data_IF_878491531050
#
_entry.id   IF_878491531050
#
_cell.length_a   1.000
_cell.length_b   1.000
_cell.length_c   1.000
_cell.angle_alpha   90.00
_cell.angle_beta   90.00
_cell.angle_gamma   90.00
#
_symmetry.space_group_name_H-M   'P 1'
#
loop_
_entity.id
_entity.type
_entity.pdbx_description
1 polymer ?
#
# COMPACT_ATOMS: atom_id res chain seq x y z
N UNK A 1 -61.47 -1.00 -25.07
CA UNK A 1 -60.09 -1.24 -25.33
C UNK A 1 -59.42 -0.58 -24.94
N UNK A 2 -59.27 -0.75 -23.75
CA UNK A 2 -58.14 0.48 -23.23
C UNK A 2 -57.89 -0.50 -21.62
N UNK A 3 -57.51 -1.56 -21.41
CA UNK A 3 -56.94 -1.94 -20.27
C UNK A 3 -55.53 -3.15 -20.37
N UNK A 4 -55.24 -3.12 -21.21
CA UNK A 4 -54.07 -3.98 -21.90
C UNK A 4 -52.79 -3.23 -21.74
N UNK A 5 -52.55 -1.93 -21.77
CA UNK A 5 -51.29 -0.91 -21.35
C UNK A 5 -51.09 -0.98 -20.13
N UNK A 6 -51.76 -1.12 -19.14
CA UNK A 6 -51.52 -0.62 -17.86
C UNK A 6 -50.27 -1.74 -16.66
N UNK A 7 -50.52 -2.91 -17.35
CA UNK A 7 -49.65 -3.51 -16.75
C UNK A 7 -47.74 -3.22 -17.27
N UNK A 8 -47.87 -2.67 -18.63
CA UNK A 8 -46.61 -3.04 -19.13
C UNK A 8 -46.03 -1.83 -18.28
N UNK A 9 -46.91 -0.97 -17.67
CA UNK A 9 -45.95 0.43 -17.54
C UNK A 9 -45.42 -0.04 -16.31
N UNK A 10 -46.01 -0.67 -15.49
CA UNK A 10 -45.90 -1.11 -13.98
C UNK A 10 -44.45 -2.21 -14.22
N UNK A 11 -44.11 -2.93 -14.90
CA UNK A 11 -43.32 -3.71 -14.90
C UNK A 11 -41.39 -3.14 -15.53
N UNK A 12 -41.70 -2.17 -16.30
CA UNK A 12 -40.75 -1.03 -16.57
C UNK A 12 -40.36 -0.01 -15.62
N UNK A 13 -40.91 0.11 -14.83
CA UNK A 13 -40.47 1.05 -13.71
C UNK A 13 -39.69 0.26 -12.43
N UNK A 14 -39.61 -1.07 -12.28
CA UNK A 14 -39.45 -1.88 -11.18
C UNK A 14 -37.79 -2.09 -11.52
N UNK A 15 -37.61 -1.97 -12.79
CA UNK A 15 -36.14 -2.17 -13.25
C UNK A 15 -35.42 -1.03 -13.41
N UNK A 16 -35.93 0.30 -13.60
CA UNK A 16 -35.18 1.79 -13.32
C UNK A 16 -35.02 1.78 -12.22
N UNK A 17 -35.35 1.60 -11.00
CA UNK A 17 -34.96 1.93 -9.54
C UNK A 17 -34.02 0.90 -8.87
N UNK A 18 -33.76 0.10 -9.39
CA UNK A 18 -32.65 -0.50 -8.89
C UNK A 18 -30.92 0.03 -8.83
N UNK A 19 -31.14 1.00 -8.47
CA UNK A 19 -29.45 1.89 -8.31
C UNK A 19 -29.27 1.45 -6.94
N UNK A 20 -29.22 0.22 -6.66
CA UNK A 20 -28.56 0.01 -5.37
C UNK A 20 -27.51 0.94 -4.94
N UNK A 21 -27.16 1.87 -3.91
CA UNK A 21 -26.17 2.61 -4.11
C UNK A 21 -25.16 1.97 -3.44
N UNK A 22 -24.47 1.46 -3.94
CA UNK A 22 -23.09 0.59 -3.78
C UNK A 22 -22.32 1.49 -2.72
N UNK A 23 -22.34 1.30 -1.92
CA UNK A 23 -20.86 1.90 -0.81
C UNK A 23 -19.49 1.62 -0.80
N UNK A 24 -18.98 2.16 -1.52
CA UNK A 24 -17.44 2.34 -1.68
C UNK A 24 -17.22 2.58 -0.22
N UNK A 25 -16.24 1.41 0.29
CA UNK A 25 -15.73 0.83 1.93
C UNK A 25 -13.77 1.20 1.12
N UNK A 26 -13.79 1.85 1.66
CA UNK A 26 -12.35 2.40 2.19
C UNK A 26 -11.46 2.43 3.04
N UNK A 27 -10.33 1.75 2.92
CA UNK A 27 -9.56 1.22 4.25
C UNK A 27 -8.07 1.45 3.72
N UNK A 28 -7.28 1.70 5.13
CA UNK A 28 -5.85 2.47 4.63
C UNK A 28 -5.00 1.44 6.33
N UNK A 29 -3.70 1.31 5.57
CA UNK A 29 -2.92 0.84 6.48
C UNK A 29 -1.82 1.47 6.94
N UNK A 30 -1.07 1.49 7.79
CA UNK A 30 0.40 1.57 7.93
C UNK A 30 1.43 0.54 7.79
N UNK A 31 2.67 0.68 7.91
CA UNK A 31 3.45 -0.22 7.57
C UNK A 31 4.07 -1.42 9.03
N UNK A 32 3.26 -0.60 10.05
CA UNK A 32 2.94 -1.68 11.21
C UNK A 32 1.18 -2.57 11.51
N UNK A 33 0.03 -2.33 10.04
CA UNK A 33 -0.77 -2.93 10.23
C UNK A 33 -1.77 -2.16 10.80
N UNK A 34 -1.66 -0.86 11.55
CA UNK A 34 -2.66 -0.10 12.49
C UNK A 34 -3.41 0.83 10.96
N UNK A 35 -4.55 0.35 11.40
CA UNK A 35 -5.75 1.31 10.95
C UNK A 35 -5.85 2.75 10.77
N UNK A 36 -5.55 3.40 9.21
CA UNK A 36 -5.13 5.23 9.29
C UNK A 36 -6.93 5.37 9.01
N UNK A 37 -6.92 6.82 9.37
CA UNK A 37 -8.43 7.51 9.04
C UNK A 37 -8.22 7.55 7.44
N UNK A 38 -10.10 7.04 6.79
CA UNK A 38 -10.28 7.98 5.60
C UNK A 38 -9.98 9.50 5.04
N UNK A 39 -9.16 10.15 5.89
CA UNK A 39 -8.84 11.60 5.25
C UNK A 39 -7.14 11.19 5.29
N UNK A 40 -6.69 10.50 5.73
CA UNK A 40 -4.88 10.52 5.49
C UNK A 40 -4.41 9.82 4.58
N UNK A 41 -5.12 9.48 3.34
CA UNK A 41 -4.79 9.80 1.74
C UNK A 41 -3.53 10.75 2.25
N UNK A 42 -2.33 9.75 1.69
CA UNK A 42 -0.88 10.35 2.10
C UNK A 42 -1.40 11.82 1.62
N UNK A 43 -0.55 12.66 2.31
CA UNK A 43 -0.41 14.09 2.24
C UNK A 43 -0.03 14.22 0.61
N UNK A 44 -1.17 15.58 0.42
CA UNK A 44 -1.00 15.18 -1.15
C UNK A 44 0.10 15.79 -1.80
N UNK A 45 0.20 15.76 -3.43
CA UNK A 45 1.52 16.14 -3.99
C UNK A 45 1.91 16.99 -3.92
N UNK A 46 2.51 17.51 -3.05
CA UNK A 46 4.25 18.53 -2.89
C UNK A 46 5.08 18.04 -3.36
N UNK A 47 5.39 17.81 -4.77
CA UNK A 47 6.51 17.91 -4.62
C UNK A 47 6.57 19.54 -4.37
N UNK A 48 7.23 19.31 -2.82
CA UNK A 48 7.78 20.55 -2.65
C UNK A 48 8.40 21.69 -3.23
N UNK A 49 8.37 22.90 -3.89
CA UNK A 49 9.21 23.20 -4.50
C UNK A 49 10.47 23.72 -4.61
N UNK A 50 11.08 23.08 -3.38
CA UNK A 50 12.14 22.93 -2.56
C UNK A 50 13.30 21.97 -3.38
N UNK A 51 12.86 21.08 -4.18
CA UNK A 51 13.80 19.99 -4.89
C UNK A 51 14.86 21.10 -5.21
N UNK A 52 14.89 22.29 -5.70
CA UNK A 52 16.03 22.73 -6.36
C UNK A 52 17.59 22.78 -5.68
N UNK A 53 17.55 22.46 -4.51
CA UNK A 53 18.41 21.82 -3.50
C UNK A 53 19.42 20.81 -3.49
N UNK A 54 18.57 19.88 -4.10
CA UNK A 54 19.05 18.79 -3.56
C UNK A 54 19.77 17.96 -4.95
N UNK A 55 21.49 17.81 -4.95
CA UNK A 55 21.51 16.92 -6.03
C UNK A 55 21.93 15.73 -5.80
N UNK A 56 20.69 15.29 -6.74
CA UNK A 56 21.13 13.68 -7.42
C UNK A 56 22.58 13.22 -8.18
N UNK A 57 23.10 12.41 -7.54
CA UNK A 57 24.49 12.23 -8.31
C UNK A 57 23.91 11.62 -9.93
N UNK A 58 24.57 12.32 -10.97
CA UNK A 58 24.30 11.67 -12.53
C UNK A 58 24.11 10.50 -12.66
N UNK A 59 22.82 10.07 -13.21
CA UNK A 59 23.17 8.88 -14.30
C UNK A 59 22.27 7.76 -13.11
N UNK A 60 21.38 8.25 -11.68
CA UNK A 60 20.92 7.82 -10.94
C UNK A 60 19.19 7.78 -11.10
N UNK A 61 18.23 6.64 -11.16
CA UNK A 61 17.06 6.69 -11.55
C UNK A 61 16.40 6.31 -10.68
N UNK A 62 15.30 7.40 -10.31
CA UNK A 62 14.60 7.55 -9.69
C UNK A 62 12.86 6.88 -9.85
N UNK A 63 12.51 5.80 -9.18
CA UNK A 63 11.39 5.68 -10.03
C UNK A 63 10.07 6.66 -9.44
N UNK A 64 9.11 6.60 -10.66
CA UNK A 64 8.17 7.90 -10.60
C UNK A 64 6.97 8.02 -9.77
N UNK A 65 6.45 6.52 -9.35
CA UNK A 65 5.65 6.68 -8.61
C UNK A 65 5.92 6.08 -6.48
N UNK A 66 6.83 6.72 -6.14
CA UNK A 66 7.94 6.79 -5.17
C UNK A 66 7.65 8.21 -4.82
N UNK A 67 7.40 8.52 -3.39
CA UNK A 67 8.12 9.85 -3.13
C UNK A 67 9.11 9.95 -2.14
N UNK A 68 10.18 10.69 -2.96
CA UNK A 68 11.23 10.76 -2.17
C UNK A 68 11.63 12.28 -1.07
N UNK A 69 11.70 11.92 0.45
CA UNK A 69 12.63 12.78 0.83
C UNK A 69 13.80 12.85 0.97
N UNK A 70 14.29 14.26 1.20
CA UNK A 70 15.98 13.93 1.18
C UNK A 70 16.43 14.68 2.44
N UNK A 71 17.36 14.25 3.49
CA UNK A 71 18.17 15.10 4.08
C UNK A 71 19.62 15.34 3.78
N UNK A 72 19.91 16.81 4.34
CA UNK A 72 21.24 17.13 3.94
C UNK A 72 22.16 16.21 4.42
N UNK A 73 23.32 16.02 3.71
CA UNK A 73 24.91 15.27 4.53
C UNK A 73 25.91 16.39 4.03
N UNK A 74 27.37 16.35 4.56
CA UNK A 74 28.09 17.20 4.92
C UNK A 74 29.40 16.05 4.60
N UNK A 75 30.58 17.12 4.03
CA UNK A 75 31.58 16.32 3.81
C UNK A 75 32.42 16.78 3.11
N UNK A 76 33.88 16.73 3.44
CA UNK A 76 34.81 17.03 2.13
C UNK A 76 35.61 15.39 1.75
N UNK A 77 35.64 14.39 2.46
CA UNK A 77 35.82 12.85 2.10
C UNK A 77 34.37 11.89 1.93
N UNK A 78 34.83 11.04 1.37
CA UNK A 78 33.73 10.04 1.43
C UNK A 78 33.19 9.38 3.11
N UNK A 79 34.40 9.00 3.69
CA UNK A 79 34.38 8.81 5.02
C UNK A 79 33.35 9.82 6.05
N UNK A 80 33.91 11.02 5.69
CA UNK A 80 33.04 12.05 6.18
C UNK A 80 31.47 12.15 6.05
N UNK A 81 31.53 11.88 4.69
CA UNK A 81 29.80 12.40 4.12
C UNK A 81 29.06 11.02 4.83
N UNK A 82 29.60 10.21 4.91
CA UNK A 82 28.95 8.53 5.47
C UNK A 82 28.65 9.22 6.46
N UNK A 83 29.68 9.48 7.33
CA UNK A 83 29.48 9.78 9.08
C UNK A 83 28.17 10.64 9.34
N UNK A 84 28.41 11.98 8.41
CA UNK A 84 27.24 12.75 8.59
C UNK A 84 25.72 12.25 8.01
N UNK A 85 25.78 11.30 7.18
CA UNK A 85 24.40 10.31 6.69
C UNK A 85 23.88 9.77 8.09
N UNK A 86 25.39 8.98 8.62
CA UNK A 86 24.70 8.26 10.34
C UNK A 86 24.21 9.36 11.55
N UNK A 87 24.99 10.35 11.06
CA UNK A 87 24.59 11.73 12.33
C UNK A 87 23.21 12.15 12.32
N UNK A 88 23.05 12.54 11.20
CA UNK A 88 22.13 13.28 10.25
C UNK A 88 20.50 12.39 9.86
N UNK A 89 20.76 11.24 10.06
CA UNK A 89 19.44 10.81 9.42
C UNK A 89 18.14 11.15 10.62
N UNK A 90 16.92 11.02 9.61
CA UNK A 90 15.80 11.50 10.40
C UNK A 90 15.37 10.17 11.77
N UNK A 91 15.95 10.57 13.01
CA UNK A 91 15.41 9.64 13.66
C UNK A 91 14.04 8.75 13.79
N UNK A 92 14.81 7.13 13.86
CA UNK A 92 12.78 6.82 13.82
C UNK A 92 12.59 6.68 15.11
N UNK A 93 11.19 7.79 15.11
CA UNK A 93 10.77 7.99 16.78
C UNK A 93 10.09 6.49 17.34
N UNK A 94 9.71 5.49 16.53
CA UNK A 94 9.20 4.31 17.08
C UNK A 94 10.83 3.04 17.50
N UNK A 95 11.32 3.08 16.45
CA UNK A 95 12.92 2.26 16.79
C UNK A 95 13.90 2.75 17.48
N UNK A 96 14.19 4.02 17.53
CA UNK A 96 15.52 4.37 17.44
C UNK A 96 16.77 4.03 17.03
N UNK A 97 16.79 2.91 15.76
CA UNK A 97 17.61 2.87 14.77
C UNK A 97 17.94 4.20 13.93
N UNK A 98 19.21 4.17 13.70
CA UNK A 98 19.64 5.30 12.82
C UNK A 98 20.65 4.35 11.93
N UNK A 99 19.57 4.55 10.41
CA UNK A 99 19.73 4.05 9.39
C UNK A 99 20.13 4.91 7.91
N UNK A 100 20.91 5.27 7.27
CA UNK A 100 21.45 6.42 6.24
C UNK A 100 19.92 6.40 5.19
N UNK A 101 19.78 5.21 5.26
CA UNK A 101 18.05 5.43 4.64
C UNK A 101 17.00 4.82 5.09
N UNK A 102 15.52 5.25 4.62
CA UNK A 102 14.25 4.28 5.27
C UNK A 102 13.55 4.62 4.05
N UNK A 103 12.06 3.46 4.28
CA UNK A 103 11.13 3.37 3.49
C UNK A 103 10.30 3.63 4.74
N UNK A 104 9.10 4.14 4.22
CA UNK A 104 7.65 4.10 4.92
C UNK A 104 6.69 3.53 3.93
N UNK A 105 6.00 3.26 4.25
CA UNK A 105 4.76 2.57 3.40
C UNK A 105 3.29 2.69 4.05
N UNK A 106 2.44 2.94 3.14
CA UNK A 106 1.05 2.31 3.11
C UNK A 106 0.15 2.09 2.34
N UNK A 107 -0.31 0.52 3.27
CA UNK A 107 -1.57 -0.45 2.11
C UNK A 107 -2.66 0.35 2.63
N UNK A 108 -3.16 0.70 0.86
CA UNK A 108 -4.66 1.12 1.09
C UNK A 108 -5.98 -0.21 0.00
N UNK A 109 -7.06 0.30 0.26
CA UNK A 109 -7.91 -0.67 -0.77
C UNK A 109 -9.13 0.11 -1.10
N UNK A 110 -10.05 -0.25 -2.26
CA UNK A 110 -11.31 0.49 -2.26
C UNK A 110 -11.27 -0.86 -2.80
N UNK A 111 -13.26 -1.32 -2.04
CA UNK A 111 -14.38 -2.35 -3.23
C UNK A 111 -15.55 -1.46 -2.48
N UNK A 112 -16.41 -2.21 -3.21
CA UNK A 112 -17.73 -2.21 -3.51
C UNK A 112 -18.47 -3.30 -2.86
N UNK A 113 -19.81 -3.39 -2.44
CA UNK A 113 -20.51 -4.56 -1.79
C UNK A 113 -22.06 -4.80 -2.28
N UNK A 114 -22.09 -5.59 -3.11
CA UNK A 114 -22.81 -6.02 -4.03
C UNK A 114 -23.59 -6.97 -2.81
N UNK A 115 -25.48 -6.47 -2.62
CA UNK A 115 -26.28 -7.27 -1.44
C UNK A 115 -27.67 -7.95 -2.57
N UNK A 116 -27.55 -9.58 -2.32
CA UNK A 116 -28.67 -10.18 -2.62
C UNK A 116 -29.31 -10.62 -1.48
N UNK A 117 -30.91 -10.71 -1.86
CA UNK A 117 -31.78 -10.97 -0.58
C UNK A 117 -32.31 -11.93 -0.98
N UNK A 118 -33.03 -13.39 -0.30
CA UNK A 118 -33.34 -14.44 -0.44
C UNK A 118 -34.54 -14.55 0.65
N UNK A 119 -35.92 -14.55 0.34
CA UNK A 119 -36.75 -15.16 1.67
C UNK A 119 -36.80 -16.33 1.91
N UNK A 120 -36.85 -17.27 2.65
CA UNK A 120 -36.96 -18.37 2.99
C UNK A 120 -38.10 -18.78 3.86
N UNK A 121 -39.62 -18.83 3.20
CA UNK A 121 -40.73 -18.92 3.51
C UNK A 121 -41.51 -19.64 4.30
N UNK A 122 -40.21 -20.95 4.34
CA UNK A 122 -40.49 -21.73 5.29
C UNK A 122 -40.36 -21.91 6.66
N UNK A 123 -39.17 -20.98 7.13
CA UNK A 123 -38.65 -20.46 7.89
C UNK A 123 -38.89 -18.85 8.86
N UNK A 124 -39.50 -18.46 7.84
CA UNK A 124 -39.56 -17.06 7.68
C UNK A 124 -38.53 -15.99 8.19
N UNK A 125 -37.32 -16.74 7.18
CA UNK A 125 -35.86 -15.90 7.60
C UNK A 125 -35.70 -14.98 6.40
N UNK A 126 -34.71 -14.10 6.30
CA UNK A 126 -34.18 -13.40 5.15
C UNK A 126 -32.78 -13.53 5.72
N UNK A 127 -32.29 -14.56 4.10
CA UNK A 127 -31.09 -14.80 3.89
C UNK A 127 -30.37 -13.79 2.80
N UNK A 128 -29.54 -12.78 3.82
CA UNK A 128 -28.56 -11.71 2.59
C UNK A 128 -27.38 -12.49 2.34
N UNK A 129 -26.81 -12.34 1.14
CA UNK A 129 -26.22 -12.78 0.75
C UNK A 129 -25.12 -11.49 0.43
N UNK A 130 -23.91 -11.32 0.80
CA UNK A 130 -22.66 -9.96 0.05
C UNK A 130 -22.01 -10.66 -0.70
N UNK A 131 -21.68 -9.39 -1.88
CA UNK A 131 -20.28 -10.08 -2.90
C UNK A 131 -19.81 -8.64 -2.95
N UNK A 132 -18.13 -9.02 -2.64
CA UNK A 132 -16.84 -7.51 -2.90
C UNK A 132 -16.79 -8.04 -4.43
N UNK A 133 -16.75 -6.55 -5.06
CA UNK A 133 -16.75 -6.33 -6.26
C UNK A 133 -15.70 -5.25 -6.65
N UNK A 134 -15.47 -4.59 -7.78
CA UNK A 134 -14.04 -3.69 -8.27
C UNK A 134 -12.99 -3.58 -7.18
N UNK A 135 -12.27 -4.32 -6.71
CA UNK A 135 -11.08 -4.33 -6.10
C UNK A 135 -10.08 -3.67 -6.15
N UNK A 136 -9.97 -2.53 -5.71
CA UNK A 136 -8.61 -1.61 -5.77
C UNK A 136 -7.35 -1.58 -4.92
N UNK A 137 -6.27 -1.77 -5.61
CA UNK A 137 -4.94 -2.32 -4.03
C UNK A 137 -4.27 -1.14 -4.38
N UNK A 138 -4.09 -0.23 -3.59
CA UNK A 138 -2.71 0.70 -3.61
C UNK A 138 -1.94 1.06 -2.42
N UNK A 139 -0.53 1.16 -2.84
CA UNK A 139 0.35 1.46 -2.17
C UNK A 139 1.50 2.34 -2.47
N UNK A 140 1.24 3.44 -1.03
CA UNK A 140 1.62 4.74 -1.43
C UNK A 140 3.78 4.65 -0.22
N UNK A 141 4.25 5.17 -1.59
CA UNK A 141 5.76 4.40 -0.56
C UNK A 141 6.23 6.06 -0.57
N UNK A 142 7.27 6.59 0.43
CA UNK A 142 7.95 7.49 1.01
C UNK A 142 9.76 6.75 1.24
N UNK A 143 10.40 7.10 0.45
CA UNK A 143 11.87 7.17 0.63
C UNK A 143 12.49 8.03 1.24
N UNK A 144 13.54 8.21 2.14
CA UNK A 144 14.39 8.82 2.67
C UNK A 144 15.53 8.54 2.75
N UNK A 145 16.46 9.21 1.52
CA UNK A 145 17.54 9.47 1.33
C UNK A 145 18.41 10.53 1.71
N UNK A 146 20.06 10.37 2.15
CA UNK A 146 20.42 11.54 2.33
C UNK A 146 21.17 12.07 1.15
N UNK A 147 21.44 13.25 0.72
CA UNK A 147 21.73 14.03 -0.34
C UNK A 147 22.79 15.27 -0.16
N UNK A 148 23.86 15.07 -0.99
CA UNK A 148 25.02 16.28 -0.68
C UNK A 148 24.58 17.43 -0.92
N UNK A 149 24.46 18.46 -0.19
CA UNK A 149 24.22 19.93 -0.57
C UNK A 149 24.96 20.66 -1.46
N UNK A 150 26.64 20.00 -1.31
CA UNK A 150 27.44 21.04 -2.37
C UNK A 150 29.39 19.55 -2.31
N UNK A 151 28.87 19.49 -3.50
CA UNK A 151 30.19 18.44 -4.08
C UNK A 151 31.18 19.41 -4.68
N UNK A 152 31.28 20.21 -4.34
CA UNK A 152 32.29 21.40 -5.55
C UNK A 152 33.47 20.80 -4.73
N UNK A 153 33.54 20.57 -3.49
CA UNK A 153 34.70 20.66 -2.53
C UNK A 153 35.75 18.28 -3.04
N UNK A 154 34.59 17.94 -3.41
CA UNK A 154 34.72 16.74 -3.55
C UNK A 154 35.69 15.89 -4.94
N UNK A 155 37.00 15.78 -4.76
CA UNK A 155 37.65 15.22 -5.89
C UNK A 155 36.58 14.10 -7.16
N UNK A 156 37.13 13.61 -7.98
CA UNK A 156 36.36 13.12 -8.82
C UNK A 156 36.44 11.58 -8.29
N UNK A 157 37.42 11.03 -7.57
CA UNK A 157 37.40 9.88 -6.99
C UNK A 157 36.34 9.66 -5.51
N UNK A 158 36.08 10.92 -4.74
CA UNK A 158 35.46 11.02 -3.79
C UNK A 158 33.96 10.98 -3.91
N UNK A 159 33.55 11.82 -5.66
CA UNK A 159 32.52 11.83 -6.04
C UNK A 159 32.06 10.52 -6.94
N UNK A 160 32.37 9.70 -7.04
CA UNK A 160 32.85 8.66 -7.69
C UNK A 160 31.98 7.44 -6.45
N UNK A 161 32.96 7.46 -5.20
CA UNK A 161 32.16 6.70 -4.14
C UNK A 161 31.24 7.32 -3.83
N UNK A 162 30.42 8.44 -3.28
CA UNK A 162 29.35 8.78 -3.04
C UNK A 162 28.34 8.49 -4.09
N UNK A 163 29.07 8.77 -5.23
CA UNK A 163 27.68 7.94 -6.37
C UNK A 163 27.27 6.65 -6.23
N UNK A 164 28.23 5.75 -6.08
CA UNK A 164 28.07 4.12 -5.85
C UNK A 164 27.71 3.96 -4.62
N UNK A 165 27.62 4.46 -3.53
CA UNK A 165 26.97 4.40 -2.19
C UNK A 165 25.66 4.87 -2.45
N UNK A 166 25.33 6.18 -2.81
CA UNK A 166 24.11 6.06 -3.17
C UNK A 166 22.96 5.75 -3.66
N UNK A 167 24.11 5.25 -4.96
CA UNK A 167 23.47 4.20 -5.97
C UNK A 167 22.63 3.23 -4.99
N UNK A 168 23.29 2.07 -4.34
CA UNK A 168 23.37 1.49 -3.45
C UNK A 168 22.17 1.34 -2.24
N UNK A 169 22.07 2.47 -1.77
CA UNK A 169 20.82 2.89 -0.77
C UNK A 169 19.59 3.20 -1.75
N UNK A 170 19.73 3.48 -2.88
CA UNK A 170 18.45 3.66 -3.79
C UNK A 170 18.11 1.91 -4.36
N UNK A 171 19.42 1.48 -4.42
CA UNK A 171 18.56 -0.04 -4.92
C UNK A 171 18.30 -0.83 -3.80
N UNK A 172 18.69 -0.98 -2.51
CA UNK A 172 18.63 -1.08 -1.35
C UNK A 172 16.96 -1.12 -1.53
N UNK A 173 16.67 0.47 -1.07
CA UNK A 173 14.96 0.71 -1.18
C UNK A 173 14.28 0.24 -1.88
N UNK A 174 14.94 0.40 -2.94
CA UNK A 174 13.82 -0.17 -4.50
C UNK A 174 13.07 -1.22 -4.17
N UNK A 175 13.99 -2.54 -3.93
CA UNK A 175 14.12 -3.83 -3.53
C UNK A 175 13.24 -3.95 -2.65
N UNK A 176 13.07 -3.27 -1.22
CA UNK A 176 12.08 -2.89 -0.46
C UNK A 176 10.66 -2.73 -1.17
N UNK A 177 10.37 -1.54 -2.08
CA UNK A 177 9.02 -1.41 -2.96
C UNK A 177 8.97 -2.53 -3.43
N UNK A 178 9.89 -3.11 -4.36
CA UNK A 178 9.72 -4.25 -4.88
C UNK A 178 8.69 -5.58 -4.37
N UNK A 179 9.01 -5.73 -3.37
CA UNK A 179 8.97 -6.47 -2.54
C UNK A 179 7.18 -6.61 -2.05
N UNK A 180 7.24 -5.18 -1.60
CA UNK A 180 5.70 -4.52 -1.10
C UNK A 180 4.92 -5.15 -2.60
N UNK A 181 5.19 -4.12 -3.38
CA UNK A 181 4.50 -4.40 -4.32
C UNK A 181 4.25 -5.42 -5.44
N UNK A 182 5.06 -6.65 -4.70
CA UNK A 182 5.00 -7.71 -5.71
C UNK A 182 3.36 -8.40 -6.07
N UNK A 183 3.46 -8.93 -7.35
CA UNK A 183 2.08 -8.83 -7.88
C UNK A 183 1.41 -10.21 -7.84
N UNK A 184 2.33 -11.03 -7.74
CA UNK A 184 1.60 -12.29 -6.95
C UNK A 184 1.04 -12.46 -5.82
N UNK A 185 1.94 -11.64 -4.54
CA UNK A 185 1.13 -11.28 -3.38
C UNK A 185 -0.29 -10.33 -3.82
N UNK A 186 -0.07 -9.54 -4.21
CA UNK A 186 -1.72 -9.15 -4.65
C UNK A 186 -2.23 -9.57 -5.28
N UNK A 187 -2.41 -10.73 -6.37
CA UNK A 187 -3.22 -12.23 -6.45
C UNK A 187 -3.61 -12.42 -5.58
N UNK A 188 -2.91 -13.02 -4.79
CA UNK A 188 -3.32 -13.88 -3.54
C UNK A 188 -3.97 -13.11 -2.70
N UNK A 189 -3.83 -11.87 -2.10
CA UNK A 189 -4.76 -10.93 -1.15
C UNK A 189 -6.15 -10.38 -2.16
N UNK A 190 -6.28 -10.56 -3.81
CA UNK A 190 -7.60 -10.40 -4.34
C UNK A 190 -7.99 -11.82 -4.22
N UNK A 191 -7.57 -12.46 -4.51
CA UNK A 191 -7.78 -14.03 -4.00
C UNK A 191 -8.54 -14.31 -2.40
N UNK A 192 -8.07 -14.12 -1.35
CA UNK A 192 -8.48 -13.89 -0.31
C UNK A 192 -9.69 -12.91 -0.12
N UNK A 193 -9.98 -11.64 -0.85
CA UNK A 193 -10.94 -10.65 -0.67
C UNK A 193 -12.29 -11.72 -1.49
N UNK A 194 -11.56 -12.46 -2.97
CA UNK A 194 -12.86 -13.13 -3.19
C UNK A 194 -13.71 -13.92 -2.22
N UNK A 195 -12.63 -14.45 -1.87
CA UNK A 195 -13.25 -15.85 -0.71
C UNK A 195 -14.18 -15.54 0.31
N UNK A 196 -14.11 -14.18 0.33
CA UNK A 196 -15.02 -13.50 1.52
C UNK A 196 -16.41 -13.37 0.69
N UNK A 197 -16.53 -13.51 -0.10
CA UNK A 197 -17.93 -13.53 -1.09
C UNK A 197 -18.80 -14.50 -0.15
N UNK A 198 -20.21 -14.48 -0.29
CA UNK A 198 -20.72 -14.95 0.46
C UNK A 198 -20.86 -14.69 1.69
N UNK A 199 -20.72 -14.09 2.40
CA UNK A 199 -21.76 -13.96 4.10
C UNK A 199 -22.88 -14.07 3.81
N UNK A 200 -24.01 -15.16 4.64
CA UNK A 200 -24.79 -15.45 4.88
C UNK A 200 -25.50 -14.94 5.99
N UNK A 201 -26.35 -14.12 6.08
CA UNK A 201 -26.72 -13.60 7.59
C UNK A 201 -28.88 -13.73 7.66
N UNK A 202 -28.52 -14.37 8.98
CA UNK A 202 -30.02 -14.50 9.24
C UNK A 202 -30.56 -13.57 10.01
N UNK A 203 -31.96 -13.07 9.36
CA UNK A 203 -32.34 -11.88 10.00
C UNK A 203 -33.79 -11.71 10.16
N UNK A 204 -34.21 -10.83 11.57
CA UNK A 204 -35.83 -10.21 11.72
C UNK A 204 -35.62 -8.51 11.34
N UNK A 205 -37.04 -8.49 11.31
CA UNK A 205 -37.49 -7.10 10.64
C UNK A 205 -37.08 -5.68 11.60
N UNK A 206 -36.03 -5.93 12.36
CA UNK A 206 -35.46 -4.72 13.11
C UNK A 206 -33.99 -4.07 12.79
N UNK A 207 -33.74 -4.78 12.25
CA UNK A 207 -32.23 -4.57 11.71
C UNK A 207 -31.76 -4.20 10.45
N UNK A 208 -30.79 -3.24 10.32
CA UNK A 208 -30.44 -2.16 8.69
C UNK A 208 -29.41 -3.21 8.25
N UNK A 209 -30.02 -4.28 7.36
CA UNK A 209 -28.82 -5.26 6.73
C UNK A 209 -27.80 -4.60 6.06
N UNK A 210 -27.58 -3.65 5.15
CA UNK A 210 -26.87 -2.82 4.66
C UNK A 210 -25.64 -2.44 5.95
N UNK A 211 -26.32 -1.83 6.64
CA UNK A 211 -25.15 -1.31 7.69
C UNK A 211 -24.81 -2.46 8.40
N UNK A 212 -25.64 -3.48 8.85
CA UNK A 212 -24.63 -4.70 9.31
C UNK A 212 -23.67 -5.36 8.84
N UNK A 213 -23.73 -5.90 7.66
CA UNK A 213 -23.28 -6.64 6.74
C UNK A 213 -21.91 -5.73 6.04
N UNK A 214 -22.04 -4.89 5.88
CA UNK A 214 -21.28 -3.67 5.52
C UNK A 214 -20.20 -3.38 6.57
N UNK A 215 -20.41 -3.61 7.98
CA UNK A 215 -19.44 -3.48 9.04
C UNK A 215 -18.94 -4.64 9.62
N UNK A 216 -19.39 -6.06 9.09
CA UNK A 216 -18.85 -6.93 9.21
C UNK A 216 -17.50 -6.91 8.48
N UNK A 217 -18.25 -7.41 6.87
CA UNK A 217 -17.47 -7.20 5.72
C UNK A 217 -15.62 -6.10 6.17
N UNK A 218 -16.46 -5.33 6.29
CA UNK A 218 -15.51 -3.79 6.94
C UNK A 218 -14.71 -4.50 8.23
N UNK A 219 -15.16 -5.46 9.24
CA UNK A 219 -13.94 -5.62 10.19
C UNK A 219 -13.47 -7.12 9.71
N UNK A 220 -13.80 -7.55 8.51
CA UNK A 220 -13.09 -9.09 8.02
C UNK A 220 -11.91 -8.56 7.44
N UNK A 221 -12.56 -7.50 5.92
CA UNK A 221 -10.96 -7.19 5.38
C UNK A 221 -10.25 -6.19 6.31
N UNK A 222 -10.58 -5.11 7.42
CA UNK A 222 -9.60 -4.44 7.62
C UNK A 222 -8.70 -5.95 9.01
N UNK A 223 -8.99 -6.85 9.28
CA UNK A 223 -8.12 -8.37 9.80
C UNK A 223 -7.08 -8.20 8.63
N UNK A 224 -7.76 -8.94 7.39
CA UNK A 224 -7.14 -9.39 6.63
C UNK A 224 -5.78 -8.11 6.07
N UNK A 225 -6.34 -6.83 6.15
CA UNK A 225 -5.29 -6.07 5.95
C UNK A 225 -4.02 -5.63 7.28
N UNK A 226 -4.61 -5.94 8.50
CA UNK A 226 -3.26 -5.87 9.74
C UNK A 226 -2.53 -7.35 9.53
N UNK A 227 -3.26 -8.20 8.54
CA UNK A 227 -2.41 -9.98 8.50
C UNK A 227 -1.11 -9.17 7.45
N UNK A 228 -1.62 -8.68 6.20
CA UNK A 228 -1.08 -8.70 5.09
C UNK A 228 0.18 -7.79 5.47
N UNK A 229 -0.01 -6.36 6.50
CA UNK A 229 0.66 -5.62 6.47
C UNK A 229 2.04 -6.02 6.96
N UNK A 230 1.77 -7.09 8.27
CA UNK A 230 2.71 -7.80 9.09
C UNK A 230 3.21 -8.67 8.43
N UNK A 231 2.59 -9.45 6.95
CA UNK A 231 3.15 -10.18 6.59
C UNK A 231 4.48 -9.57 5.08
N UNK A 232 3.97 -8.46 5.02
CA UNK A 232 4.98 -7.67 4.07
C UNK A 232 5.90 -7.16 4.83
N UNK A 233 5.68 -6.48 5.62
CA UNK A 233 7.05 -6.14 6.85
C UNK A 233 7.98 -7.47 7.33
N UNK A 234 7.20 -9.10 7.48
CA UNK A 234 8.53 -9.84 7.72
C UNK A 234 9.30 -10.26 6.42
N UNK A 235 8.31 -10.16 5.35
CA UNK A 235 9.19 -10.51 3.94
C UNK A 235 10.73 -9.08 3.46
N UNK A 236 10.07 -8.03 4.37
CA UNK A 236 11.04 -6.91 3.98
C UNK A 236 12.23 -7.19 4.70
N UNK A 237 11.90 -8.01 5.46
CA UNK A 237 12.85 -8.54 7.53
C UNK A 237 13.77 -9.38 6.76
N UNK A 238 12.95 -10.33 6.50
CA UNK A 238 13.80 -11.32 5.72
C UNK A 238 14.82 -11.22 4.48
N UNK A 239 14.69 -10.30 4.10
CA UNK A 239 15.44 -9.94 2.76
C UNK A 239 16.40 -9.05 3.17
N UNK A 240 16.37 -8.45 4.34
CA UNK A 240 17.30 -7.81 5.34
C UNK A 240 18.46 -8.25 5.49
N UNK A 241 17.62 -9.41 6.16
CA UNK A 241 18.47 -10.81 6.92
C UNK A 241 19.03 -11.30 5.93
N UNK A 242 18.66 -11.97 4.85
CA UNK A 242 19.30 -12.46 3.74
C UNK A 242 20.40 -12.01 2.88
N UNK A 243 19.95 -10.93 2.61
CA UNK A 243 21.04 -9.82 1.50
C UNK A 243 22.14 -9.58 2.30
N UNK A 244 22.35 -9.21 3.44
CA UNK A 244 22.65 -8.29 4.30
C UNK A 244 22.73 -6.92 4.00
N UNK A 245 21.35 -6.50 4.46
CA UNK A 245 20.76 -5.00 3.93
C UNK A 245 21.02 -4.89 2.54
N UNK A 246 21.29 -5.45 1.54
CA UNK A 246 21.24 -5.45 0.23
C UNK A 246 23.12 -5.61 -0.15
N UNK A 247 23.59 -5.42 1.02
CA UNK A 247 25.33 -5.89 0.65
C UNK A 247 25.62 -6.98 -0.22
N UNK A 248 24.97 -7.92 0.10
CA UNK A 248 25.00 -9.11 -0.77
C UNK A 248 24.53 -9.69 -1.80
N UNK A 249 25.51 -8.99 -2.83
CA UNK A 249 24.24 -8.76 -4.29
C UNK A 249 24.12 -10.06 -4.82
N UNK A 250 25.09 -11.01 -4.90
CA UNK A 250 24.95 -12.81 -5.37
C UNK A 250 23.13 -13.47 -4.71
N UNK A 251 23.01 -12.66 -2.96
CA UNK A 251 21.81 -13.15 -2.33
C UNK A 251 20.76 -11.88 -3.05
N UNK A 252 20.82 -11.22 -3.62
CA UNK A 252 19.54 -10.25 -3.52
C UNK A 252 18.84 -11.12 -5.35
N UNK A 253 19.28 -11.38 -6.18
CA UNK A 253 19.10 -12.44 -7.46
C UNK A 253 18.41 -12.87 -6.92
N UNK A 254 18.98 -14.15 -6.14
CA UNK A 254 18.60 -15.35 -5.33
C UNK A 254 17.31 -15.51 -4.59
N UNK A 255 16.90 -14.83 -3.92
CA UNK A 255 16.13 -13.95 -3.56
C UNK A 255 14.61 -13.73 -3.72
N UNK A 256 15.01 -13.21 -5.23
CA UNK A 256 13.86 -12.89 -6.28
C UNK A 256 13.65 -14.12 -6.77
N UNK A 257 14.57 -14.94 -7.09
CA UNK A 257 14.38 -16.02 -7.99
C UNK A 257 13.83 -16.99 -7.61
N UNK A 258 13.79 -17.19 -6.29
CA UNK A 258 13.21 -18.74 -5.55
C UNK A 258 11.83 -18.87 -5.40
N UNK A 259 11.27 -17.88 -6.09
CA UNK A 259 9.73 -18.05 -6.29
C UNK A 259 9.19 -18.50 -7.85
N UNK A 260 9.97 -18.89 -8.45
CA UNK A 260 10.09 -19.12 -9.75
C UNK A 260 9.71 -20.98 -10.04
N UNK A 261 9.76 -21.65 -8.94
CA UNK A 261 9.64 -23.05 -8.91
C UNK A 261 8.94 -24.00 -8.15
#
# INVERSE_FOLDING_TARGET
MQLRYLHLFFLSFFLLYGSVSCAEISQYFDSDGNSLSAGSKGRPDSLSSDVKRYSIPDGIELLRDIRYEFYPVFGKTFSEIVRSAEENNPADLKNKERLPSRSDWTLGWSYKIHYSEEVDEESNTVRVSAEIYDITITYDFTITLPTLIDDTALNPAEKNLWKNYFLRLVEYEHDHAKIIRDKDAQEELQKEFSSLNHEVFIFSADIDIEKTAGKIIQKETEKIGREWAKNLKKRSAEYDKATDYGFAFQKRDSFFSQKEK
#
